data_IF_232562731539
#
_entry.id   IF_232562731539
#
_cell.length_a   1.000
_cell.length_b   1.000
_cell.length_c   1.000
_cell.angle_alpha   90.00
_cell.angle_beta   90.00
_cell.angle_gamma   90.00
#
_symmetry.space_group_name_H-M   'P 1'
#
loop_
_entity.id
_entity.type
_entity.pdbx_description
1 polymer ?
#
# COMPACT_ATOMS: atom_id res chain seq x y z
N UNK A 1 -7.78 -20.69 -2.62
CA UNK A 1 -8.55 -19.23 -2.54
C UNK A 1 -7.16 -18.79 -2.13
N UNK A 2 -6.27 -18.00 -2.86
CA UNK A 2 -4.87 -17.81 -2.37
C UNK A 2 -4.71 -16.03 -2.42
N UNK A 3 -5.13 -15.86 -1.38
CA UNK A 3 -5.15 -14.02 -0.44
C UNK A 3 -3.51 -13.81 -0.86
N UNK A 4 -3.47 -13.85 -1.57
CA UNK A 4 -1.62 -13.36 -1.71
C UNK A 4 -1.32 -11.81 -0.78
N UNK A 5 -0.64 -11.77 0.15
CA UNK A 5 -0.09 -10.59 0.96
C UNK A 5 1.43 -10.38 1.28
N UNK A 6 1.78 -9.25 0.74
CA UNK A 6 3.20 -8.73 0.83
C UNK A 6 3.31 -7.63 1.39
N UNK A 7 4.12 -7.69 2.42
CA UNK A 7 4.38 -6.41 3.20
C UNK A 7 5.76 -6.05 3.56
N UNK A 8 6.53 -4.77 2.78
CA UNK A 8 7.60 -4.16 2.88
C UNK A 8 7.88 -2.88 3.72
N UNK A 9 8.72 -3.12 4.11
CA UNK A 9 9.28 -1.63 4.82
C UNK A 9 9.68 -0.39 3.59
N UNK A 10 9.02 0.86 3.32
CA UNK A 10 9.04 1.70 2.31
C UNK A 10 9.45 3.07 3.21
N UNK A 11 10.81 3.65 3.00
CA UNK A 11 10.98 4.76 3.99
C UNK A 11 10.68 5.09 5.36
N UNK A 12 10.14 5.65 5.65
CA UNK A 12 8.58 5.94 7.21
C UNK A 12 7.21 4.67 6.87
N UNK A 13 7.15 4.53 5.82
CA UNK A 13 5.75 3.59 5.85
C UNK A 13 6.25 2.45 5.56
N UNK A 14 5.40 1.20 6.12
CA UNK A 14 4.94 0.04 5.51
C UNK A 14 4.22 -0.50 4.76
N UNK A 15 4.55 -0.74 3.63
CA UNK A 15 3.84 -0.70 2.29
C UNK A 15 3.19 -2.41 2.48
N UNK A 16 1.67 -2.24 2.18
CA UNK A 16 1.08 -3.78 1.86
C UNK A 16 0.21 -4.09 1.01
N UNK A 17 0.60 -4.88 0.00
CA UNK A 17 0.11 -5.49 -1.17
C UNK A 17 -0.91 -6.29 -0.50
N UNK A 18 -2.06 -6.35 -1.55
CA UNK A 18 -3.07 -7.75 -0.84
C UNK A 18 -3.94 -8.13 -2.60
N UNK A 19 -3.78 -9.43 -2.91
CA UNK A 19 -4.32 -9.72 -4.20
C UNK A 19 -5.44 -10.38 -3.34
N UNK A 20 -7.07 -9.74 -3.83
CA UNK A 20 -7.99 -10.29 -3.85
C UNK A 20 -8.97 -10.29 -5.42
N UNK A 21 -9.17 -11.57 -5.62
CA UNK A 21 -10.36 -11.90 -6.29
C UNK A 21 -9.58 -11.26 -7.77
N UNK A 22 -8.34 -11.87 -7.66
CA UNK A 22 -7.37 -11.22 -9.32
C UNK A 22 -6.98 -10.34 -9.34
N UNK A 23 -7.36 -9.33 -8.26
CA UNK A 23 -7.20 -7.60 -8.37
C UNK A 23 -6.01 -7.56 -7.56
N UNK A 24 -4.96 -6.31 -7.65
CA UNK A 24 -3.98 -6.03 -6.52
C UNK A 24 -5.06 -4.79 -5.59
N UNK A 25 -4.55 -4.69 -4.45
CA UNK A 25 -4.99 -3.89 -3.86
C UNK A 25 -3.79 -3.53 -3.44
N UNK A 26 -3.32 -1.94 -2.47
CA UNK A 26 -2.39 -1.41 -1.89
C UNK A 26 -2.75 -0.72 -0.43
N UNK A 27 -1.67 -1.02 0.59
CA UNK A 27 -1.69 -0.18 1.85
C UNK A 27 -1.07 0.43 2.50
N UNK A 28 -0.73 1.95 2.65
CA UNK A 28 0.20 2.59 3.50
C UNK A 28 0.13 2.97 4.59
N UNK A 29 0.82 2.08 5.76
CA UNK A 29 0.71 2.68 7.26
C UNK A 29 2.22 3.59 7.46
N UNK A 30 1.95 4.38 8.14
CA UNK A 30 3.05 5.00 8.55
C UNK A 30 3.51 4.68 9.90
N UNK A 31 4.91 4.19 9.74
CA UNK A 31 5.84 3.26 10.74
C UNK A 31 5.65 4.03 12.06
N UNK A 32 5.99 5.34 12.15
CA UNK A 32 5.86 6.27 13.31
C UNK A 32 4.35 6.03 14.23
N UNK A 33 4.60 5.94 15.55
CA UNK A 33 4.14 5.10 16.72
C UNK A 33 3.31 5.88 17.16
N UNK A 34 2.71 7.35 16.79
CA UNK A 34 1.75 8.05 16.90
C UNK A 34 1.01 9.33 16.16
N UNK A 35 1.36 8.66 14.82
CA UNK A 35 0.44 9.74 13.46
C UNK A 35 -0.42 8.89 12.92
N UNK A 36 -1.54 8.76 12.44
CA UNK A 36 -2.07 8.29 11.15
C UNK A 36 -2.82 6.68 11.20
N UNK A 37 -4.03 6.07 11.66
CA UNK A 37 -4.43 5.04 11.40
C UNK A 37 -4.12 4.68 9.97
N UNK A 38 -4.35 3.06 9.43
CA UNK A 38 -3.96 2.41 8.11
C UNK A 38 -4.47 3.37 7.31
N UNK A 39 -3.76 4.34 5.96
CA UNK A 39 -4.61 4.83 5.29
C UNK A 39 -4.35 3.78 3.71
N UNK A 40 -5.75 3.44 3.19
CA UNK A 40 -5.43 2.69 2.00
C UNK A 40 -4.96 3.61 0.93
N UNK A 41 -4.10 3.26 -0.26
CA UNK A 41 -3.63 4.08 -1.27
C UNK A 41 -4.77 4.27 -2.20
N UNK A 42 -5.38 5.31 -1.75
CA UNK A 42 -6.34 5.79 -3.06
C UNK A 42 -5.86 5.50 -4.42
N UNK A 43 -6.66 4.65 -5.09
CA UNK A 43 -6.28 4.58 -6.76
C UNK A 43 -6.40 3.05 -7.09
N UNK A 44 -6.80 2.06 -6.20
CA UNK A 44 -6.92 0.51 -6.32
C UNK A 44 -8.29 0.41 -6.57
N UNK A 45 -8.75 -0.73 -7.12
CA UNK A 45 -7.91 -1.94 -7.32
C UNK A 45 -6.99 -1.76 -8.77
N UNK A 46 -6.10 -2.43 -9.10
CA UNK A 46 -4.98 -2.38 -9.83
C UNK A 46 -4.85 -3.80 -10.79
N UNK A 47 -4.44 -4.47 -11.85
CA UNK A 47 -4.49 -5.61 -12.65
C UNK A 47 -3.06 -6.68 -11.83
N UNK A 48 -1.61 -5.59 -11.58
CA UNK A 48 -0.74 -6.37 -11.29
C UNK A 48 -0.33 -5.87 -9.87
N UNK A 49 0.63 -6.68 -9.18
CA UNK A 49 1.43 -6.45 -7.88
C UNK A 49 2.24 -5.01 -7.97
N UNK A 50 2.78 -5.35 -9.27
CA UNK A 50 3.97 -3.97 -9.31
C UNK A 50 2.82 -2.68 -9.23
N UNK A 51 2.16 -2.62 -10.50
CA UNK A 51 1.18 -1.48 -10.29
C UNK A 51 0.88 -0.79 -8.48
N UNK A 52 0.19 -1.78 -7.60
CA UNK A 52 0.14 -1.55 -6.67
C UNK A 52 1.23 -1.11 -5.36
N UNK A 53 2.12 -1.89 -6.00
CA UNK A 53 3.27 -1.41 -5.25
C UNK A 53 3.70 0.33 -5.27
N UNK A 54 3.96 0.84 -6.90
CA UNK A 54 4.42 1.60 -7.70
C UNK A 54 3.21 2.90 -7.71
N UNK A 55 1.93 2.58 -7.09
CA UNK A 55 1.00 3.75 -6.41
C UNK A 55 0.81 3.63 -5.11
N UNK A 56 1.15 2.52 -4.22
CA UNK A 56 1.72 2.80 -2.88
C UNK A 56 3.03 4.07 -2.65
N UNK A 57 3.87 3.34 -3.65
CA UNK A 57 5.41 4.73 -2.92
C UNK A 57 5.07 6.16 -3.49
N UNK A 58 4.07 6.17 -4.94
CA UNK A 58 4.03 6.92 -4.77
C UNK A 58 2.83 8.20 -4.27
N UNK A 59 2.44 7.36 -3.64
CA UNK A 59 1.34 7.84 -2.32
C UNK A 59 2.12 8.44 -1.15
N UNK A 60 3.23 7.31 -0.61
CA UNK A 60 4.23 7.63 0.19
C UNK A 60 4.99 9.12 -0.15
N UNK A 61 5.82 9.19 -1.32
CA UNK A 61 6.52 10.25 -1.77
C UNK A 61 5.06 11.50 -2.05
N UNK A 62 3.96 11.16 -2.21
CA UNK A 62 3.45 12.36 -2.37
C UNK A 62 3.13 13.31 -1.54
N UNK A 63 3.68 13.04 -0.29
CA UNK A 63 3.17 13.95 1.37
C UNK A 63 1.61 13.67 1.45
N UNK A 64 0.56 13.02 0.75
CA UNK A 64 -0.51 13.22 1.12
C UNK A 64 -0.49 12.37 2.27
N UNK A 65 0.17 11.56 2.58
CA UNK A 65 0.35 10.95 4.16
C UNK A 65 0.82 12.13 5.11
N UNK A 66 0.82 13.22 5.10
CA UNK A 66 0.79 14.02 6.02
C UNK A 66 -0.58 14.10 6.80
#
# INVERSE_FOLDING_TARGET
MDQERRSYPYQRFTITTLRHEGLWWAKARVAVKDAGGDRPVLGGPWRTQVEAEAAAEVFCDSRKAG
#
